data_IF_796116940710
#
_entry.id   IF_796116940710
#
_cell.length_a   1.000
_cell.length_b   1.000
_cell.length_c   1.000
_cell.angle_alpha   90.00
_cell.angle_beta   90.00
_cell.angle_gamma   90.00
#
_symmetry.space_group_name_H-M   'P 1'
#
loop_
_entity.id
_entity.type
_entity.pdbx_description
1 polymer ?
#
# COMPACT_ATOMS: atom_id res chain seq x y z
N UNK A 1 -13.54 -15.18 1.66
CA UNK A 1 -12.45 -14.34 0.89
C UNK A 1 -11.69 -15.91 0.77
N UNK A 2 -11.77 -15.70 -0.99
CA UNK A 2 -10.77 -17.13 -1.06
C UNK A 2 -9.17 -16.43 -1.54
N UNK A 3 -8.24 -17.27 -0.96
CA UNK A 3 -7.19 -17.02 -1.38
C UNK A 3 -6.96 -18.61 -2.16
N UNK A 4 -6.71 -18.25 -3.33
CA UNK A 4 -6.33 -19.71 -3.96
C UNK A 4 -4.26 -19.52 -3.95
N UNK A 5 -4.00 -20.83 -4.01
CA UNK A 5 -2.40 -21.01 -3.83
C UNK A 5 -2.54 -22.22 -4.66
N UNK A 6 -1.78 -21.90 -6.39
CA UNK A 6 -0.72 -22.81 -7.13
C UNK A 6 0.36 -22.13 -7.20
N UNK A 7 1.44 -23.15 -7.27
CA UNK A 7 2.76 -23.60 -6.67
C UNK A 7 3.70 -23.01 -8.44
N UNK A 8 3.61 -22.01 -9.11
CA UNK A 8 4.59 -22.08 -10.17
C UNK A 8 4.20 -20.64 -10.94
N UNK A 9 4.76 -19.35 -10.99
CA UNK A 9 5.05 -18.40 -11.42
C UNK A 9 3.55 -17.24 -10.81
N UNK A 10 4.09 -17.10 -9.57
CA UNK A 10 3.16 -16.64 -8.61
C UNK A 10 2.28 -15.42 -9.70
N UNK A 11 1.61 -15.40 -9.98
CA UNK A 11 0.15 -14.20 -10.36
C UNK A 11 -1.04 -14.28 -9.46
N UNK A 12 -0.55 -12.92 -8.74
CA UNK A 12 -0.36 -12.77 -7.56
C UNK A 12 -1.24 -11.53 -7.67
N UNK A 13 -3.08 -11.42 -7.47
CA UNK A 13 -4.32 -10.18 -7.46
C UNK A 13 -3.99 -9.65 -6.61
N UNK A 14 -3.85 -8.02 -6.92
CA UNK A 14 -3.64 -7.10 -5.58
C UNK A 14 -5.11 -6.67 -5.40
N UNK A 15 -5.58 -6.34 -4.70
CA UNK A 15 -6.58 -5.35 -4.31
C UNK A 15 -6.30 -4.26 -3.09
N UNK A 16 -6.50 -3.34 -3.52
CA UNK A 16 -6.49 -1.87 -2.57
C UNK A 16 -7.75 -1.06 -2.36
N UNK A 17 -8.73 -0.84 -1.12
CA UNK A 17 -9.88 -0.14 -0.88
C UNK A 17 -9.75 0.88 -0.17
N UNK A 18 -10.37 1.79 -0.45
CA UNK A 18 -10.49 3.22 0.68
C UNK A 18 -11.75 3.54 1.29
N UNK A 19 -11.63 3.88 2.38
CA UNK A 19 -12.76 3.90 3.09
C UNK A 19 -14.39 5.06 2.46
N UNK A 20 -13.82 5.92 1.79
CA UNK A 20 -15.14 6.14 0.74
C UNK A 20 -15.49 4.86 -0.21
N UNK A 21 -15.68 3.33 -0.43
CA UNK A 21 -15.39 3.05 -1.31
C UNK A 21 -14.59 2.69 -2.70
N UNK A 22 -13.78 3.32 -2.53
CA UNK A 22 -13.11 3.31 -3.61
C UNK A 22 -12.08 1.94 -3.97
N UNK A 23 -12.21 1.18 -4.64
CA UNK A 23 -10.96 0.38 -5.04
C UNK A 23 -10.13 0.26 -6.42
N UNK A 24 -8.78 -0.32 -6.70
CA UNK A 24 -8.06 -0.71 -7.03
C UNK A 24 -7.67 -2.02 -7.12
N UNK A 25 -7.66 -2.64 -8.31
CA UNK A 25 -7.50 -4.44 -8.34
C UNK A 25 -6.43 -4.77 -9.80
N UNK A 26 -5.05 -4.68 -9.19
CA UNK A 26 -4.27 -5.13 -10.10
C UNK A 26 -4.31 -6.60 -10.33
N UNK A 27 -4.22 -7.27 -11.60
CA UNK A 27 -4.09 -8.40 -12.55
C UNK A 27 -2.55 -8.69 -12.85
N UNK A 28 -2.77 -10.15 -13.00
CA UNK A 28 -1.08 -10.41 -12.96
C UNK A 28 -0.51 -10.36 -14.28
N UNK A 29 -0.99 -10.24 -15.17
CA UNK A 29 -0.65 -9.50 -16.43
C UNK A 29 -0.66 -7.96 -16.68
N UNK A 30 -0.48 -7.30 -15.27
CA UNK A 30 -0.37 -5.78 -14.82
C UNK A 30 -1.42 -4.72 -15.68
N UNK A 31 -2.68 -5.53 -15.74
CA UNK A 31 -3.90 -5.08 -15.81
C UNK A 31 -4.27 -4.09 -14.40
N UNK A 32 -5.28 -2.76 -14.38
CA UNK A 32 -5.51 -2.42 -13.43
C UNK A 32 -6.63 -2.00 -13.55
N UNK A 33 -7.68 -2.02 -13.10
CA UNK A 33 -8.91 -2.20 -12.32
C UNK A 33 -9.30 -1.19 -11.90
N UNK A 34 -10.21 -0.32 -11.80
CA UNK A 34 -10.84 1.15 -10.57
C UNK A 34 -12.10 1.04 -10.52
N UNK A 35 -12.70 1.44 -9.03
CA UNK A 35 -13.70 1.72 -8.73
C UNK A 35 -14.34 2.61 -7.98
N UNK A 36 -15.07 3.97 -7.92
CA UNK A 36 -15.46 4.76 -6.91
C UNK A 36 -14.86 6.36 -7.32
N UNK A 37 -14.95 7.25 -6.80
CA UNK A 37 -14.44 8.88 -6.17
C UNK A 37 -13.36 9.33 -6.51
N UNK A 38 -12.10 8.08 -5.92
CA UNK A 38 -11.05 8.74 -5.69
C UNK A 38 -9.55 7.88 -6.79
N UNK A 39 -8.74 7.97 -7.05
CA UNK A 39 -7.98 7.52 -7.91
C UNK A 39 -7.06 7.11 -7.07
N UNK A 40 -7.31 5.63 -6.47
CA UNK A 40 -6.14 5.01 -5.79
C UNK A 40 -4.96 4.77 -6.62
N UNK A 41 -4.77 4.17 -7.35
CA UNK A 41 -4.11 3.56 -8.29
C UNK A 41 -2.66 4.25 -8.32
N UNK A 42 -2.26 5.56 -8.49
CA UNK A 42 -1.43 6.19 -8.53
C UNK A 42 -0.91 6.63 -7.31
N UNK A 43 -1.29 6.67 -6.22
CA UNK A 43 -1.39 6.82 -4.65
C UNK A 43 -0.65 5.72 -4.06
N UNK A 44 -0.81 4.47 -4.66
CA UNK A 44 0.02 3.09 -4.79
C UNK A 44 1.19 3.30 -5.59
N UNK A 45 1.27 4.04 -6.69
CA UNK A 45 2.39 4.09 -7.49
C UNK A 45 3.08 4.89 -6.54
N UNK A 46 2.75 5.88 -6.19
CA UNK A 46 3.88 6.97 -5.60
C UNK A 46 4.44 6.49 -4.12
N UNK A 47 3.37 5.27 -3.30
CA UNK A 47 4.05 4.91 -2.35
C UNK A 47 5.33 3.66 -2.66
N UNK A 48 5.14 3.31 -3.60
CA UNK A 48 5.71 2.19 -4.35
C UNK A 48 7.21 2.70 -4.47
N UNK A 49 7.41 3.82 -5.13
CA UNK A 49 8.31 4.93 -6.03
C UNK A 49 9.21 5.29 -4.60
N UNK A 50 8.54 5.95 -3.29
CA UNK A 50 9.08 6.25 -2.40
C UNK A 50 10.25 5.13 -1.47
N UNK A 51 9.24 3.37 -1.57
CA UNK A 51 10.13 2.78 -0.94
C UNK A 51 10.83 2.10 -1.83
N UNK A 52 11.05 2.43 -3.08
CA UNK A 52 11.90 2.16 -4.11
C UNK A 52 13.17 3.09 -3.87
N UNK A 53 13.05 4.32 -4.04
CA UNK A 53 14.09 5.07 -3.56
C UNK A 53 14.47 5.48 -2.04
N UNK A 54 13.88 4.75 -1.21
CA UNK A 54 14.22 4.41 0.72
C UNK A 54 15.58 3.23 0.10
N UNK A 55 15.29 2.24 -0.78
CA UNK A 55 16.72 1.03 -0.73
C UNK A 55 15.62 0.00 -0.64
N UNK A 56 14.39 -0.21 -0.52
CA UNK A 56 13.82 -1.47 -0.31
C UNK A 56 13.89 -1.97 0.90
N UNK A 57 13.53 -1.04 1.68
CA UNK A 57 13.73 -1.09 3.35
C UNK A 57 12.96 -2.49 3.31
N UNK A 58 13.17 -3.38 4.73
CA UNK A 58 12.34 -4.71 4.90
C UNK A 58 11.15 -3.93 5.92
N UNK A 59 10.46 -4.53 6.19
CA UNK A 59 8.80 -4.09 6.98
C UNK A 59 9.53 -3.84 8.45
N UNK A 60 10.37 -4.78 9.29
CA UNK A 60 10.46 -4.32 10.22
C UNK A 60 11.44 -2.92 10.44
N UNK A 61 11.74 -2.21 9.89
CA UNK A 61 12.07 -1.01 9.92
C UNK A 61 10.94 0.07 9.55
N UNK A 62 10.14 -0.38 9.46
CA UNK A 62 8.53 0.76 8.98
C UNK A 62 8.21 0.59 10.51
N UNK A 63 7.55 1.69 11.18
CA UNK A 63 6.65 1.84 12.49
C UNK A 63 5.57 2.52 12.00
N UNK A 64 4.26 2.57 12.50
CA UNK A 64 3.09 3.39 12.64
C UNK A 64 2.64 4.19 14.00
N UNK A 65 2.97 5.49 14.10
CA UNK A 65 2.00 6.57 14.84
C UNK A 65 0.97 6.36 14.83
N UNK A 66 0.44 6.56 15.93
CA UNK A 66 -1.21 6.60 15.99
C UNK A 66 -1.12 7.34 16.98
N UNK A 67 -1.96 8.84 17.10
CA UNK A 67 -1.88 9.85 17.56
C UNK A 67 -3.01 11.04 17.77
N UNK A 68 -3.92 11.50 18.16
CA UNK A 68 -4.83 12.06 18.19
C UNK A 68 -5.72 11.89 16.76
N UNK A 69 -6.09 10.76 16.39
CA UNK A 69 -6.61 11.44 15.12
C UNK A 69 -6.06 10.96 14.25
N UNK A 70 -4.65 11.23 13.65
CA UNK A 70 -3.67 10.89 12.77
C UNK A 70 -3.13 9.72 13.13
N UNK A 71 -2.68 9.16 11.80
CA UNK A 71 -1.53 8.10 11.33
C UNK A 71 -0.74 8.19 10.61
N UNK A 72 0.26 8.06 10.60
CA UNK A 72 1.62 8.03 9.84
C UNK A 72 2.71 6.97 10.24
N UNK A 73 3.19 6.59 8.74
CA UNK A 73 4.21 5.52 8.28
C UNK A 73 5.45 6.60 8.98
N UNK A 74 6.44 5.76 9.46
CA UNK A 74 7.99 6.32 9.66
C UNK A 74 9.04 5.13 9.48
N UNK A 75 10.40 5.54 8.66
CA UNK A 75 11.05 4.94 8.53
C UNK A 75 12.14 4.63 9.75
N UNK A 76 12.62 3.31 10.42
CA UNK A 76 13.65 4.02 11.32
C UNK A 76 13.23 4.71 12.61
N UNK A 77 13.05 5.70 12.46
CA UNK A 77 12.44 6.60 13.68
C UNK A 77 11.01 7.61 13.45
N UNK A 78 10.24 6.90 14.41
CA UNK A 78 9.11 8.18 14.65
C UNK A 78 10.21 9.87 14.68
N UNK A 79 9.15 10.86 13.79
CA UNK A 79 9.50 11.99 14.28
C UNK A 79 8.64 12.39 15.29
N UNK A 80 9.03 12.55 16.29
CA UNK A 80 8.62 13.00 17.68
C UNK A 80 8.49 14.56 17.75
N UNK A 81 7.75 14.99 16.61
CA UNK A 81 7.93 16.61 16.54
C UNK A 81 6.28 16.94 16.37
N UNK A 82 4.93 16.82 17.39
CA UNK A 82 3.84 17.60 17.55
C UNK A 82 4.19 17.28 18.72
N UNK A 83 4.31 19.06 19.46
CA UNK A 83 3.17 19.67 20.59
C UNK A 83 2.10 20.61 20.23
#
# INVERSE_FOLDING_TARGET
MRAVYDRGRRSTWLTVSAADGSTARAAPDGAVSRTGPREIWPGVEAVYDRWMEAGRPGRERYGLTVAAGRRWVWLDRADREWG
#
